data_IF_812287132759
#
_entry.id   IF_812287132759
#
_cell.length_a   1.000
_cell.length_b   1.000
_cell.length_c   1.000
_cell.angle_alpha   90.00
_cell.angle_beta   90.00
_cell.angle_gamma   90.00
#
_symmetry.space_group_name_H-M   'P 1'
#
loop_
_entity.id
_entity.type
_entity.pdbx_description
1 polymer ?
#
# COMPACT_ATOMS: atom_id res chain seq x y z
N UNK A 1 20.53 -19.93 31.29
CA UNK A 1 20.03 -19.00 30.24
C UNK A 1 18.33 -19.38 29.80
N UNK A 2 17.38 -18.70 30.32
CA UNK A 2 15.84 -19.14 29.99
C UNK A 2 15.78 -19.04 28.89
N UNK A 3 15.01 -20.16 27.82
CA UNK A 3 14.37 -19.73 27.09
C UNK A 3 13.07 -19.32 26.88
N UNK A 4 13.08 -18.25 26.53
CA UNK A 4 11.46 -17.47 26.78
C UNK A 4 10.88 -18.36 26.07
N UNK A 5 9.84 -19.30 25.96
CA UNK A 5 8.51 -19.21 25.71
C UNK A 5 8.05 -18.51 24.37
N UNK A 6 8.13 -18.65 23.07
CA UNK A 6 7.85 -17.97 22.40
C UNK A 6 5.97 -18.59 22.33
N UNK A 7 5.65 -16.89 23.14
CA UNK A 7 4.13 -17.05 23.29
C UNK A 7 3.44 -16.35 21.80
N UNK A 8 3.17 -16.74 20.59
CA UNK A 8 2.66 -16.45 19.56
C UNK A 8 1.04 -15.74 20.10
N UNK A 9 1.17 -14.65 19.30
CA UNK A 9 -0.67 -14.07 19.74
C UNK A 9 -1.13 -15.37 19.39
N UNK A 10 -2.48 -15.50 19.61
CA UNK A 10 -3.25 -16.31 19.74
C UNK A 10 -4.32 -15.54 19.14
N UNK A 11 -4.29 -16.06 17.56
CA UNK A 11 -5.77 -14.97 16.45
C UNK A 11 -6.79 -15.59 16.88
N UNK A 12 -7.80 -14.28 16.34
CA UNK A 12 -9.28 -15.02 16.86
C UNK A 12 -10.12 -16.11 15.56
N UNK A 13 -11.18 -16.58 15.47
CA UNK A 13 -11.87 -16.83 14.67
C UNK A 13 -11.49 -16.32 13.58
N UNK A 14 -12.07 -14.72 13.44
CA UNK A 14 -11.88 -13.72 12.34
C UNK A 14 -10.51 -13.97 11.84
N UNK A 15 -9.53 -13.55 12.70
CA UNK A 15 -8.16 -13.44 12.40
C UNK A 15 -7.73 -14.28 11.61
N UNK A 16 -8.03 -15.48 12.31
CA UNK A 16 -7.56 -16.69 11.29
C UNK A 16 -8.03 -16.93 10.21
N UNK A 17 -9.09 -16.82 9.71
CA UNK A 17 -9.77 -16.31 8.35
C UNK A 17 -9.04 -15.67 7.84
N UNK A 18 -8.56 -14.35 8.12
CA UNK A 18 -7.92 -13.41 7.04
C UNK A 18 -6.46 -13.95 7.00
N UNK A 19 -5.84 -14.14 8.07
CA UNK A 19 -4.71 -15.22 8.00
C UNK A 19 -4.58 -16.53 6.83
N UNK A 20 -5.12 -17.07 7.02
CA UNK A 20 -5.74 -17.86 6.11
C UNK A 20 -6.15 -17.92 4.76
N UNK A 21 -6.63 -16.61 4.47
CA UNK A 21 -6.96 -15.99 3.31
C UNK A 21 -5.72 -15.73 2.48
N UNK A 22 -4.94 -14.56 3.44
CA UNK A 22 -3.91 -14.07 2.66
C UNK A 22 -2.77 -14.64 2.28
N UNK A 23 -2.90 -16.30 3.42
CA UNK A 23 -1.54 -17.11 3.65
C UNK A 23 -1.99 -18.40 2.14
N UNK A 24 -3.04 -18.42 2.10
CA UNK A 24 -3.38 -20.47 1.34
C UNK A 24 -4.00 -19.53 0.25
N UNK A 25 -5.10 -18.99 0.25
CA UNK A 25 -6.19 -18.35 -0.95
C UNK A 25 -5.29 -17.76 -1.89
N UNK A 26 -4.42 -16.45 -1.08
CA UNK A 26 -4.23 -15.80 -2.28
C UNK A 26 -2.49 -15.57 -2.23
N UNK A 27 -1.90 -16.96 -1.70
CA UNK A 27 -0.54 -17.28 -1.65
C UNK A 27 0.12 -16.38 -1.51
N UNK A 28 -0.11 -15.16 -0.75
CA UNK A 28 0.55 -14.32 -0.34
C UNK A 28 1.35 -14.16 1.30
N UNK A 29 2.35 -15.43 1.43
CA UNK A 29 2.24 -15.42 2.93
C UNK A 29 2.97 -14.60 3.25
N UNK A 30 3.92 -13.73 2.91
CA UNK A 30 4.75 -12.35 3.57
C UNK A 30 3.56 -11.36 4.02
N UNK A 31 2.40 -10.93 3.38
CA UNK A 31 1.53 -10.13 3.85
C UNK A 31 0.54 -10.77 5.23
N UNK A 32 0.71 -11.92 5.22
CA UNK A 32 0.09 -12.64 5.71
C UNK A 32 0.74 -12.64 7.35
N UNK A 33 1.72 -12.84 7.20
CA UNK A 33 2.82 -13.06 8.47
C UNK A 33 2.83 -11.25 8.70
N UNK A 34 3.61 -10.36 7.67
CA UNK A 34 3.08 -8.78 8.68
C UNK A 34 1.70 -8.73 8.88
N UNK A 35 0.42 -9.23 8.85
CA UNK A 35 -0.55 -9.30 9.35
C UNK A 35 -0.57 -9.55 10.65
N UNK A 36 0.22 -10.96 10.62
CA UNK A 36 -0.30 -11.46 12.05
C UNK A 36 0.92 -10.74 13.18
N UNK A 37 1.84 -10.38 12.39
CA UNK A 37 3.16 -9.44 13.71
C UNK A 37 2.27 -8.45 13.86
N UNK A 38 1.23 -7.35 13.22
CA UNK A 38 0.82 -6.43 12.91
C UNK A 38 -0.32 -6.39 14.67
N UNK A 39 -0.37 -7.72 14.55
CA UNK A 39 -1.64 -8.23 15.80
C UNK A 39 -0.61 -8.40 16.98
N UNK A 40 0.24 -9.14 17.04
CA UNK A 40 1.29 -9.43 18.20
C UNK A 40 1.70 -8.36 18.39
N UNK A 41 1.81 -7.17 17.75
CA UNK A 41 2.70 -6.03 18.06
C UNK A 41 1.11 -5.05 18.61
N UNK A 42 0.33 -5.06 18.07
CA UNK A 42 -0.51 -4.09 19.09
C UNK A 42 -1.08 -4.88 20.32
N UNK A 43 -1.09 -6.02 20.66
CA UNK A 43 -1.17 -6.56 22.10
C UNK A 43 -0.03 -6.28 22.45
N UNK A 44 1.32 -6.51 22.50
CA UNK A 44 2.28 -6.21 22.94
C UNK A 44 3.17 -4.48 23.15
N UNK A 45 2.15 -3.89 23.04
CA UNK A 45 2.94 -2.88 22.47
C UNK A 45 3.89 -2.46 22.40
N UNK A 46 4.94 -3.41 21.92
CA UNK A 46 6.59 -2.76 22.56
C UNK A 46 7.13 -2.07 21.46
N UNK A 47 8.27 -1.27 21.97
CA UNK A 47 8.70 0.29 21.17
C UNK A 47 8.73 0.01 20.25
N UNK A 48 8.87 0.76 18.72
CA UNK A 48 8.41 1.19 17.70
C UNK A 48 6.82 0.24 17.16
N UNK A 49 6.23 0.03 17.96
CA UNK A 49 4.67 -0.98 17.46
C UNK A 49 3.86 -0.37 16.42
N UNK A 50 3.53 0.76 16.65
CA UNK A 50 3.18 1.69 16.21
C UNK A 50 3.49 2.20 14.28
N UNK A 51 4.74 2.31 14.64
CA UNK A 51 5.63 1.82 13.41
C UNK A 51 5.32 1.04 12.37
N UNK A 52 5.52 -0.42 12.97
CA UNK A 52 5.48 -1.38 12.38
C UNK A 52 3.51 -1.61 12.02
N UNK A 53 3.09 -1.74 12.56
CA UNK A 53 1.55 -1.44 12.47
C UNK A 53 1.41 -0.74 11.29
N UNK A 54 1.71 0.86 11.30
CA UNK A 54 1.53 1.54 10.60
C UNK A 54 1.81 1.18 8.91
N UNK A 55 3.52 0.06 9.02
CA UNK A 55 3.95 -0.62 7.81
C UNK A 55 2.95 -1.03 7.08
N UNK A 56 2.80 -2.17 8.01
CA UNK A 56 2.31 -3.60 7.99
C UNK A 56 1.21 -3.06 7.11
N UNK A 57 -0.07 -2.17 7.69
CA UNK A 57 -1.58 -1.74 7.51
C UNK A 57 -1.11 -1.03 5.97
N UNK A 58 0.07 -0.18 5.75
CA UNK A 58 -0.06 0.24 5.04
C UNK A 58 0.60 -0.33 3.35
N UNK A 59 1.12 -1.55 4.01
CA UNK A 59 1.57 -2.33 2.85
C UNK A 59 0.57 -3.43 2.35
N UNK A 60 -0.58 -4.04 3.00
CA UNK A 60 -1.78 -4.51 3.12
C UNK A 60 -2.61 -4.31 2.44
N UNK A 61 -2.96 -2.46 2.54
CA UNK A 61 -3.90 -1.44 2.03
C UNK A 61 -3.62 -1.41 0.75
N UNK A 62 -2.02 -1.25 0.18
CA UNK A 62 -1.94 -0.68 -1.29
C UNK A 62 -1.53 -1.96 -1.97
N UNK A 63 -1.12 -3.39 -1.61
CA UNK A 63 -0.95 -4.44 -1.97
C UNK A 63 -2.01 -5.38 -2.64
N UNK A 64 -2.80 -5.24 -2.04
CA UNK A 64 -4.33 -5.98 -2.23
C UNK A 64 -5.27 -5.12 -3.56
N UNK A 65 -4.61 -4.16 -3.07
CA UNK A 65 -5.61 -2.86 -3.60
C UNK A 65 -5.16 -3.13 -5.23
N UNK A 66 -3.72 -3.33 -5.82
CA UNK A 66 -3.05 -3.61 -6.56
C UNK A 66 -2.78 -5.42 -7.14
N UNK A 67 -3.47 -6.00 -6.93
CA UNK A 67 -3.48 -7.68 -6.71
C UNK A 67 -4.18 -8.06 -8.37
N UNK A 68 -3.03 -8.08 -9.09
CA UNK A 68 -3.40 -8.48 -10.78
C UNK A 68 -3.49 -7.28 -11.71
N UNK A 69 -2.90 -6.13 -10.76
CA UNK A 69 -2.35 -5.21 -11.93
C UNK A 69 -0.80 -5.17 -12.27
N UNK A 70 -0.51 -5.28 -12.97
CA UNK A 70 1.33 -4.42 -14.22
C UNK A 70 1.31 -3.37 -13.39
N UNK A 71 2.78 -3.62 -12.37
CA UNK A 71 3.23 -2.32 -11.89
C UNK A 71 3.88 -1.77 -13.14
N UNK A 72 3.66 -0.91 -13.79
CA UNK A 72 4.80 -0.26 -14.32
C UNK A 72 5.34 0.81 -13.78
N UNK A 73 6.73 0.40 -12.96
CA UNK A 73 7.33 0.99 -12.18
C UNK A 73 8.36 2.10 -13.12
N UNK A 74 8.71 3.18 -12.90
CA UNK A 74 8.92 4.53 -13.77
C UNK A 74 10.81 3.82 -13.34
N UNK A 75 11.48 3.72 -14.93
CA UNK A 75 12.65 3.29 -14.86
C UNK A 75 13.60 4.22 -14.52
N UNK A 76 13.54 4.95 -13.13
CA UNK A 76 14.01 6.20 -12.80
C UNK A 76 15.51 6.26 -13.64
N UNK A 77 16.32 5.20 -12.94
CA UNK A 77 17.78 5.28 -13.26
C UNK A 77 17.59 5.51 -14.85
N UNK A 78 17.20 4.85 -15.55
CA UNK A 78 17.04 4.62 -17.64
C UNK A 78 17.15 5.91 -17.62
N UNK A 79 15.72 6.73 -16.75
CA UNK A 79 15.41 8.04 -17.61
C UNK A 79 16.43 9.10 -17.36
N UNK A 80 16.44 8.81 -16.26
CA UNK A 80 17.69 9.90 -15.91
C UNK A 80 19.00 10.00 -16.49
N UNK A 81 19.79 8.96 -16.75
CA UNK A 81 20.68 8.78 -18.00
C UNK A 81 20.70 9.05 -19.33
N UNK A 82 19.30 9.18 -19.73
CA UNK A 82 18.69 9.24 -21.19
C UNK A 82 19.36 11.13 -20.97
N UNK A 83 17.98 11.39 -19.62
CA UNK A 83 17.92 12.94 -19.66
C UNK A 83 19.17 13.55 -19.60
N UNK A 84 20.40 13.42 -18.77
CA UNK A 84 21.85 13.06 -18.25
C UNK A 84 22.60 13.70 -19.34
N UNK A 85 22.95 12.71 -20.65
CA UNK A 85 23.24 12.75 -21.83
C UNK A 85 22.96 14.08 -22.38
N UNK A 86 21.54 14.09 -22.46
CA UNK A 86 20.86 15.18 -23.28
C UNK A 86 21.67 16.92 -22.58
N UNK A 87 21.59 16.66 -21.57
CA UNK A 87 21.52 17.85 -20.73
C UNK A 87 23.01 18.07 -20.81
N UNK A 88 24.16 17.06 -20.40
CA UNK A 88 25.47 16.85 -20.71
C UNK A 88 26.20 17.27 -22.57
N UNK A 89 25.14 17.35 -23.37
CA UNK A 89 25.63 17.54 -24.84
C UNK A 89 25.34 19.30 -24.73
N UNK A 90 24.39 19.51 -24.58
CA UNK A 90 23.63 21.62 -24.19
C UNK A 90 24.69 21.87 -23.32
N UNK A 91 24.82 21.99 -21.98
CA UNK A 91 25.19 22.46 -21.08
C UNK A 91 26.65 22.05 -20.49
N UNK A 92 26.64 20.73 -20.83
CA UNK A 92 28.31 20.43 -20.01
C UNK A 92 27.82 19.77 -18.40
N UNK A 93 29.12 19.44 -18.03
CA UNK A 93 29.44 19.15 -16.29
C UNK A 93 29.47 20.45 -16.02
N UNK A 94 29.96 21.53 -16.23
CA UNK A 94 29.92 22.87 -15.44
C UNK A 94 28.95 23.27 -14.84
N UNK A 95 28.46 22.40 -13.74
CA UNK A 95 26.92 23.34 -12.83
C UNK A 95 26.96 24.43 -12.69
N UNK A 96 25.63 24.98 -12.76
CA UNK A 96 25.04 26.15 -11.77
C UNK A 96 26.12 27.11 -11.51
N UNK A 97 27.17 26.53 -10.79
CA UNK A 97 28.08 27.39 -10.05
C UNK A 97 28.84 28.54 -10.77
N UNK A 98 28.64 28.89 -11.71
CA UNK A 98 28.97 30.03 -12.32
C UNK A 98 27.92 31.43 -13.03
N UNK A 99 26.87 31.34 -12.13
CA UNK A 99 25.71 32.23 -12.91
C UNK A 99 26.58 33.96 -12.11
N UNK A 100 27.03 34.26 -12.88
CA UNK A 100 27.30 36.00 -12.57
C UNK A 100 26.41 36.68 -12.45
N UNK A 101 25.32 36.35 -12.66
CA UNK A 101 24.15 37.28 -13.35
C UNK A 101 22.50 36.41 -12.78
N UNK A 102 22.02 36.21 -11.74
CA UNK A 102 20.86 35.18 -11.94
C UNK A 102 19.17 35.71 -12.57
N UNK A 103 20.24 37.44 -13.01
CA UNK A 103 18.54 38.33 -13.36
C UNK A 103 18.33 37.38 -14.48
N UNK A 104 18.96 37.02 -15.76
CA UNK A 104 18.77 36.62 -16.94
C UNK A 104 18.54 35.08 -16.75
N UNK A 105 17.19 34.73 -16.96
CA UNK A 105 16.42 33.44 -17.16
C UNK A 105 17.14 32.65 -18.24
N UNK A 106 17.64 30.78 -17.94
CA UNK A 106 18.19 30.03 -18.95
C UNK A 106 17.15 29.64 -19.25
N UNK A 107 17.95 29.33 -20.83
CA UNK A 107 16.84 28.79 -22.09
C UNK A 107 16.76 27.37 -21.43
N UNK A 108 16.13 26.41 -21.62
CA UNK A 108 15.77 25.00 -21.65
C UNK A 108 15.58 24.31 -23.00
N UNK A 109 16.67 24.00 -23.52
CA UNK A 109 16.08 23.14 -25.39
C UNK A 109 14.62 22.22 -25.03
N UNK A 110 13.74 22.22 -26.08
CA UNK A 110 12.65 21.82 -25.88
C UNK A 110 12.78 20.17 -25.85
N UNK A 111 13.78 19.40 -26.37
CA UNK A 111 13.88 18.29 -26.16
C UNK A 111 14.29 17.79 -24.47
N UNK A 112 14.81 18.55 -23.83
CA UNK A 112 15.17 18.41 -22.62
C UNK A 112 13.31 18.66 -21.34
N UNK A 113 12.94 20.19 -22.32
CA UNK A 113 11.58 19.95 -21.98
C UNK A 113 10.59 18.43 -21.86
N UNK A 114 10.59 17.98 -23.24
CA UNK A 114 9.71 17.21 -23.75
C UNK A 114 10.18 15.84 -22.85
N UNK A 115 11.36 15.26 -22.23
CA UNK A 115 11.75 14.35 -22.24
C UNK A 115 11.54 14.31 -19.90
N UNK A 116 11.74 15.48 -19.21
CA UNK A 116 11.09 15.84 -18.39
C UNK A 116 9.56 16.00 -18.22
N UNK A 117 8.69 16.36 -19.04
CA UNK A 117 7.08 16.38 -19.09
C UNK A 117 6.75 14.54 -19.02
N UNK A 118 7.74 13.90 -19.94
CA UNK A 118 7.50 12.42 -20.58
C UNK A 118 7.19 11.68 -18.83
N UNK A 119 8.95 12.04 -18.49
CA UNK A 119 8.85 11.28 -16.89
C UNK A 119 7.81 11.58 -15.61
N UNK A 120 7.08 13.12 -15.91
CA UNK A 120 6.62 13.33 -15.12
C UNK A 120 4.90 12.68 -15.76
N UNK A 121 4.78 12.40 -16.56
CA UNK A 121 3.31 11.83 -16.93
C UNK A 121 3.86 10.32 -16.69
N UNK A 122 4.78 9.66 -16.79
CA UNK A 122 5.11 8.00 -16.77
C UNK A 122 4.61 7.94 -14.93
N UNK A 123 5.74 9.05 -14.41
CA UNK A 123 5.55 9.40 -12.58
C UNK A 123 4.00 9.08 -12.37
N UNK A 124 3.15 10.39 -12.64
CA UNK A 124 1.82 10.21 -12.65
C UNK A 124 1.26 8.68 -13.33
N UNK A 125 1.72 8.08 -14.61
CA UNK A 125 0.47 7.41 -15.15
C UNK A 125 1.18 5.72 -13.88
N UNK A 126 2.08 5.88 -13.46
CA UNK A 126 2.67 4.66 -12.42
C UNK A 126 2.01 4.64 -11.08
N UNK A 127 1.65 5.70 -10.62
CA UNK A 127 0.60 6.31 -9.31
C UNK A 127 -0.12 6.38 -9.69
N UNK A 128 -1.01 4.91 -9.26
CA UNK A 128 -2.61 4.71 -8.57
C UNK A 128 -3.03 6.29 -7.51
N UNK A 129 -4.10 6.41 -7.47
CA UNK A 129 -4.47 7.50 -7.00
C UNK A 129 -5.21 6.75 -5.59
N UNK A 130 -5.23 7.14 -4.49
CA UNK A 130 -5.11 6.17 -3.34
C UNK A 130 -7.08 6.04 -3.52
N UNK A 131 -7.90 6.65 -4.11
CA UNK A 131 -9.36 6.43 -4.82
C UNK A 131 -9.40 5.59 -5.16
N UNK A 132 -8.40 5.04 -6.73
CA UNK A 132 -8.39 4.33 -7.49
C UNK A 132 -7.84 2.84 -6.98
N UNK A 133 -7.19 3.10 -5.50
CA UNK A 133 -6.44 1.63 -5.49
C UNK A 133 -8.01 1.28 -4.36
N UNK A 134 -8.51 2.16 -3.69
CA UNK A 134 -9.60 1.62 -2.60
C UNK A 134 -10.84 1.01 -3.95
N UNK A 135 -11.20 1.66 -4.90
CA UNK A 135 -12.19 1.22 -6.07
C UNK A 135 -11.81 -0.10 -6.29
N UNK A 136 -10.78 -0.56 -6.60
CA UNK A 136 -10.32 -1.92 -7.10
C UNK A 136 -10.08 -2.73 -5.68
N UNK A 137 -10.03 -2.30 -4.13
CA UNK A 137 -9.82 -3.46 -3.85
C UNK A 137 -11.12 -3.75 -3.42
N UNK A 138 -12.77 -2.74 -3.21
CA UNK A 138 -13.69 -3.23 -3.37
C UNK A 138 -14.54 -3.97 -4.08
N UNK A 139 -14.00 -3.49 -5.51
CA UNK A 139 -14.18 -4.26 -6.88
C UNK A 139 -13.70 -6.09 -6.52
N UNK A 140 -12.41 -5.99 -6.44
CA UNK A 140 -12.02 -7.48 -6.20
C UNK A 140 -12.30 -8.22 -5.33
N UNK A 141 -13.12 -7.66 -4.38
CA UNK A 141 -12.61 -8.84 -2.78
C UNK A 141 -14.54 -8.54 -2.74
N UNK A 142 -15.13 -7.71 -2.90
CA UNK A 142 -16.60 -6.67 -2.07
C UNK A 142 -17.17 -6.44 -2.87
N UNK A 143 -17.66 -7.67 -4.42
CA UNK A 143 -18.07 -7.50 -5.17
C UNK A 143 -18.86 -5.99 -5.24
N UNK A 144 -18.29 -4.69 -5.33
CA UNK A 144 -18.62 -3.29 -5.88
C UNK A 144 -18.30 -2.88 -7.08
N UNK A 145 -19.12 -3.20 -7.90
CA UNK A 145 -18.76 -3.29 -9.63
C UNK A 145 -18.42 -1.75 -10.20
N UNK A 146 -18.87 -0.62 -9.46
CA UNK A 146 -18.59 0.52 -9.38
C UNK A 146 -17.82 0.95 -8.62
N UNK A 147 -17.84 2.93 -8.58
CA UNK A 147 -17.47 3.71 -7.00
C UNK A 147 -18.83 4.33 -6.56
N UNK A 148 -19.70 4.11 -7.31
CA UNK A 148 -20.97 4.97 -6.83
C UNK A 148 -21.22 3.94 -6.16
N UNK A 149 -21.00 2.83 -5.96
CA UNK A 149 -22.09 1.89 -5.46
C UNK A 149 -21.19 1.68 -3.85
N UNK A 150 -20.17 2.12 -3.81
CA UNK A 150 -19.29 1.60 -2.65
C UNK A 150 -20.03 2.82 -1.48
N UNK A 151 -20.49 2.02 -0.45
CA UNK A 151 -20.55 3.58 0.60
C UNK A 151 -19.91 4.05 1.08
N UNK A 152 -20.57 5.79 0.91
CA UNK A 152 -19.82 6.57 1.05
C UNK A 152 -18.31 6.57 2.80
N UNK A 153 -19.27 6.00 3.24
CA UNK A 153 -18.30 5.69 4.93
C UNK A 153 -17.22 4.91 4.81
N UNK A 154 -18.01 3.84 3.89
CA UNK A 154 -17.12 2.73 3.84
C UNK A 154 -15.68 3.13 3.07
N UNK A 155 -15.73 4.00 2.03
CA UNK A 155 -14.74 4.55 1.54
C UNK A 155 -13.78 5.70 2.24
N UNK A 156 -14.40 6.38 2.73
CA UNK A 156 -13.95 7.75 4.10
C UNK A 156 -13.16 6.67 4.86
N UNK A 157 -13.66 5.78 5.25
CA UNK A 157 -12.91 4.82 6.49
C UNK A 157 -11.51 4.36 5.45
N UNK A 158 -11.96 3.75 5.11
CA UNK A 158 -10.54 3.24 4.15
C UNK A 158 -9.13 4.05 3.55
N UNK A 159 -9.79 5.56 3.03
CA UNK A 159 -8.36 6.23 2.65
C UNK A 159 -8.34 7.19 4.09
N UNK A 160 -8.96 7.09 5.23
CA UNK A 160 -8.52 7.90 6.08
C UNK A 160 -7.21 6.65 6.91
N UNK A 161 -8.26 5.86 6.85
CA UNK A 161 -6.82 4.54 7.70
C UNK A 161 -6.06 4.04 6.51
N UNK A 162 -5.80 4.23 5.48
CA UNK A 162 -4.62 4.16 4.67
C UNK A 162 -3.73 5.91 4.91
N UNK A 163 -4.06 6.53 4.91
CA UNK A 163 -3.41 8.20 4.75
C UNK A 163 -3.06 8.40 6.29
N UNK A 164 -3.58 7.91 7.14
CA UNK A 164 -2.84 7.69 8.75
C UNK A 164 -2.02 6.83 8.67
N UNK A 165 -1.84 5.27 8.11
CA UNK A 165 -0.74 4.65 8.14
C UNK A 165 0.50 5.10 7.36
N UNK A 166 -0.07 6.00 6.20
CA UNK A 166 1.33 6.24 5.53
C UNK A 166 1.61 7.24 6.23
N UNK A 167 1.44 8.44 7.31
CA UNK A 167 1.85 9.34 7.78
C UNK A 167 2.54 8.83 9.04
N UNK A 168 2.43 7.52 9.72
CA UNK A 168 3.45 6.88 10.93
C UNK A 168 4.09 5.09 10.20
N UNK A 169 4.27 5.35 9.10
CA UNK A 169 5.07 4.17 8.73
C UNK A 169 6.47 3.94 8.52
N UNK A 170 7.25 5.78 8.63
CA UNK A 170 8.43 6.29 8.84
C UNK A 170 8.90 6.92 10.27
N UNK A 171 9.99 6.20 10.36
CA UNK A 171 10.69 6.29 11.66
C UNK A 171 10.60 8.08 12.13
N UNK A 172 10.90 8.59 13.33
CA UNK A 172 10.40 9.74 13.51
C UNK A 172 11.48 10.19 14.67
N UNK A 173 12.19 11.33 14.57
CA UNK A 173 12.90 11.65 15.76
C UNK A 173 12.40 11.54 17.09
N UNK A 174 11.04 11.76 17.04
CA UNK A 174 10.66 12.08 18.57
C UNK A 174 9.15 11.05 18.43
N UNK A 175 9.26 10.75 19.89
CA UNK A 175 8.15 9.85 19.96
C UNK A 175 6.52 9.90 20.13
N UNK A 176 6.17 9.18 19.19
CA UNK A 176 4.56 9.41 19.34
C UNK A 176 3.89 10.11 20.80
N UNK A 177 2.67 10.93 20.25
CA UNK A 177 1.47 11.50 20.63
C UNK A 177 0.92 10.27 21.74
N UNK A 178 0.65 10.59 22.66
CA UNK A 178 -0.41 9.22 23.62
C UNK A 178 -1.73 8.84 22.76
N UNK A 179 -2.65 9.64 21.58
CA UNK A 179 -3.52 9.87 21.07
C UNK A 179 -3.37 8.70 19.86
N UNK A 180 -2.04 8.80 19.49
CA UNK A 180 -1.23 7.77 18.08
C UNK A 180 -1.50 6.27 18.65
N UNK A 181 -1.50 5.82 19.68
CA UNK A 181 -1.51 4.28 20.48
C UNK A 181 -3.35 4.15 20.24
N UNK A 182 -4.17 4.88 20.55
CA UNK A 182 -5.81 4.60 20.33
C UNK A 182 -6.12 4.52 18.95
N UNK A 183 -5.67 5.62 17.57
CA UNK A 183 -5.64 5.72 16.52
C UNK A 183 -4.92 4.76 15.98
N UNK A 184 -3.94 4.19 16.14
CA UNK A 184 -3.55 2.84 15.44
C UNK A 184 -4.03 1.58 15.76
N UNK A 185 -5.03 1.53 16.93
CA UNK A 185 -5.30 0.64 17.11
C UNK A 185 -7.21 0.87 17.01
N UNK A 186 -7.43 1.58 16.25
CA UNK A 186 -9.01 2.42 15.77
C UNK A 186 -8.60 1.70 14.08
N UNK A 187 -7.58 2.13 13.71
CA UNK A 187 -7.02 2.13 11.99
C UNK A 187 -7.11 0.66 11.65
N UNK A 188 -5.78 -0.02 12.47
CA UNK A 188 -6.06 -1.11 12.32
C UNK A 188 -7.42 -2.02 12.41
N UNK A 189 -7.85 -2.05 13.26
CA UNK A 189 -8.90 -2.80 13.51
C UNK A 189 -10.34 -2.42 12.26
N UNK A 190 -10.05 -0.94 11.78
CA UNK A 190 -10.74 -0.92 10.58
C UNK A 190 -10.23 -1.58 9.45
N UNK A 191 -9.00 -1.78 9.19
CA UNK A 191 -8.73 -2.28 8.43
C UNK A 191 -8.77 -4.09 8.69
N UNK A 192 -8.56 -4.48 9.57
CA UNK A 192 -8.79 -6.17 9.94
C UNK A 192 -10.45 -6.49 9.62
N UNK A 193 -11.67 -5.72 10.15
CA UNK A 193 -12.71 -5.82 9.87
C UNK A 193 -12.86 -5.60 8.19
N UNK A 194 -12.48 -4.81 7.78
CA UNK A 194 -12.57 -5.04 5.76
C UNK A 194 -11.82 -6.33 5.28
N UNK A 195 -11.00 -6.77 5.93
CA UNK A 195 -10.08 -7.84 5.44
C UNK A 195 -11.06 -8.57 5.99
N UNK A 196 -11.50 -9.23 7.07
CA UNK A 196 -12.39 -9.84 7.66
C UNK A 196 -13.76 -10.20 6.58
N UNK A 197 -14.35 -9.29 6.12
CA UNK A 197 -15.40 -9.03 5.19
C UNK A 197 -14.95 -9.49 3.98
N UNK A 198 -13.79 -9.10 3.13
CA UNK A 198 -13.25 -9.48 2.11
C UNK A 198 -12.98 -10.99 1.92
N UNK A 199 -12.49 -11.81 3.33
CA UNK A 199 -11.90 -12.99 3.34
C UNK A 199 -13.14 -13.91 3.26
N UNK A 200 -14.42 -13.62 4.06
CA UNK A 200 -14.97 -14.46 4.02
C UNK A 200 -16.02 -14.00 3.15
N UNK A 201 -16.02 -12.98 2.19
CA UNK A 201 -16.88 -13.05 0.83
C UNK A 201 -16.65 -13.95 -0.19
N UNK A 202 -15.32 -14.19 -0.18
CA UNK A 202 -14.75 -15.16 -0.92
C UNK A 202 -14.91 -16.76 -0.63
N UNK A 203 -14.61 -16.77 0.48
CA UNK A 203 -14.96 -18.62 0.87
C UNK A 203 -16.40 -18.50 0.66
N UNK A 204 -17.39 -17.86 0.64
CA UNK A 204 -18.99 -18.32 0.21
C UNK A 204 -19.10 -18.07 -1.35
N UNK A 205 -18.12 -17.56 -2.10
CA UNK A 205 -18.55 -17.46 -3.32
C UNK A 205 -17.66 -18.50 -3.79
N UNK A 206 -16.49 -19.25 -3.21
CA UNK A 206 -15.83 -20.63 -3.25
C UNK A 206 -16.69 -21.90 -3.00
N UNK A 207 -17.56 -21.83 -1.33
CA UNK A 207 -18.43 -22.50 -1.44
C UNK A 207 -19.37 -22.69 -2.45
N UNK A 208 -20.15 -21.51 -2.84
CA UNK A 208 -21.40 -21.77 -3.60
C UNK A 208 -20.89 -22.32 -5.11
N UNK A 209 -19.59 -22.03 -5.42
CA UNK A 209 -19.18 -22.64 -6.89
C UNK A 209 -18.94 -24.09 -6.77
N UNK A 210 -18.75 -24.60 -5.43
CA UNK A 210 -18.13 -26.07 -5.04
C UNK A 210 -19.59 -27.00 -4.94
N UNK A 211 -20.48 -26.34 -4.32
CA UNK A 211 -21.69 -26.91 -4.36
C UNK A 211 -22.78 -27.16 -5.69
N UNK A 212 -22.77 -26.02 -6.46
CA UNK A 212 -22.78 -25.61 -8.33
C UNK A 212 -21.95 -26.95 -9.31
N UNK A 213 -21.03 -27.44 -8.43
CA UNK A 213 -19.92 -28.19 -9.34
C UNK A 213 -20.52 -29.59 -8.72
N UNK A 214 -20.44 -30.01 -7.75
CA UNK A 214 -21.36 -30.78 -7.08
C UNK A 214 -22.76 -31.99 -8.00
N UNK A 215 -23.43 -30.40 -7.39
CA UNK A 215 -25.16 -30.96 -8.45
C UNK A 215 -24.95 -30.99 -9.52
N UNK A 216 -23.77 -30.44 -10.73
CA UNK A 216 -23.87 -30.65 -12.08
C UNK A 216 -23.14 -31.62 -12.45
N UNK A 217 -22.75 -32.64 -11.52
CA UNK A 217 -21.65 -33.89 -12.03
C UNK A 217 -22.58 -35.00 -10.97
N UNK A 218 -23.85 -34.78 -10.85
CA UNK A 218 -24.96 -35.58 -10.51
C UNK A 218 -25.54 -36.33 -11.76
#
# INVERSE_FOLDING_TARGET
MNRTSNEGVTLSAEQQTVFNWLNDELELPVYAEAYKGALNLLDKKSPGYITFVSHAGRDLMNGLARLGIEREQVQYANRLDELQNHWEDEWGTAGVDKIDNPENGHLIPYEVCEQIQGLIDEHRAGRLRPSEAAILFFSNFLDYAYAEEIPRNLLTEWLNTREWFMGHAHLRDSAFEMDASTEVERHFQTLDDLLYNAASSELERIRSLHEILEETNE
#
